data_IF_161989918665
#
_entry.id   IF_161989918665
#
_cell.length_a   1.000
_cell.length_b   1.000
_cell.length_c   1.000
_cell.angle_alpha   90.00
_cell.angle_beta   90.00
_cell.angle_gamma   90.00
#
_symmetry.space_group_name_H-M   'P 1'
#
loop_
_entity.id
_entity.type
_entity.pdbx_description
1 polymer ?
#
# COMPACT_ATOMS: atom_id res chain seq x y z
N UNK A 1 -23.89 19.38 -9.49
CA UNK A 1 -23.33 19.14 -8.25
C UNK A 1 -21.31 18.76 -8.46
N UNK A 2 -21.25 18.22 -9.86
CA UNK A 2 -19.84 17.68 -10.21
C UNK A 2 -18.88 19.16 -10.52
N UNK A 3 -20.02 20.35 -11.50
CA UNK A 3 -19.66 21.24 -12.27
C UNK A 3 -19.29 22.09 -10.70
N UNK A 4 -19.87 22.28 -9.61
CA UNK A 4 -19.56 23.05 -8.42
C UNK A 4 -18.36 22.51 -7.80
N UNK A 5 -18.14 21.28 -7.96
CA UNK A 5 -16.79 21.30 -7.13
C UNK A 5 -15.69 20.09 -7.76
N UNK A 6 -15.43 20.60 -9.06
CA UNK A 6 -14.71 19.62 -10.04
C UNK A 6 -13.38 18.81 -9.39
N UNK A 7 -13.07 19.39 -8.17
CA UNK A 7 -11.81 19.27 -7.52
C UNK A 7 -11.99 17.88 -6.71
N UNK A 8 -13.56 17.89 -6.19
CA UNK A 8 -13.44 16.28 -4.78
C UNK A 8 -13.58 15.64 -6.00
N UNK A 9 -12.59 14.36 -5.42
CA UNK A 9 -12.29 13.17 -5.44
C UNK A 9 -13.58 12.27 -5.15
N UNK A 10 -14.49 12.38 -4.15
CA UNK A 10 -15.50 11.99 -3.50
C UNK A 10 -16.76 12.10 -4.19
N UNK A 11 -16.99 13.59 -5.21
CA UNK A 11 -18.16 13.56 -5.98
C UNK A 11 -17.75 12.31 -7.31
N UNK A 12 -16.49 12.27 -7.44
CA UNK A 12 -15.83 11.50 -8.79
C UNK A 12 -16.14 10.29 -8.61
N UNK A 13 -15.72 9.57 -7.57
CA UNK A 13 -15.87 8.44 -6.98
C UNK A 13 -17.29 7.95 -6.58
N UNK A 14 -18.16 8.95 -6.17
CA UNK A 14 -19.48 8.54 -5.87
C UNK A 14 -19.96 8.42 -7.43
N UNK A 15 -19.57 9.42 -8.68
CA UNK A 15 -20.54 9.27 -9.62
C UNK A 15 -19.82 7.48 -10.77
N UNK A 16 -18.04 7.43 -10.60
CA UNK A 16 -17.78 6.28 -10.57
C UNK A 16 -18.87 5.07 -10.16
N UNK A 17 -19.15 5.08 -8.90
CA UNK A 17 -20.12 3.50 -8.07
C UNK A 17 -21.37 3.83 -8.76
N UNK A 18 -22.36 5.08 -8.88
CA UNK A 18 -23.29 4.85 -9.62
C UNK A 18 -22.94 3.87 -10.93
N UNK A 19 -22.38 4.24 -11.76
CA UNK A 19 -22.20 3.58 -12.90
C UNK A 19 -21.57 2.49 -12.86
N UNK A 20 -21.01 2.05 -11.97
CA UNK A 20 -20.77 0.57 -11.66
C UNK A 20 -21.61 -0.06 -11.28
N UNK A 21 -22.74 0.49 -10.32
CA UNK A 21 -23.71 0.08 -9.68
C UNK A 21 -24.83 -0.63 -10.97
N UNK A 22 -24.81 -0.04 -12.16
CA UNK A 22 -25.60 -0.24 -12.95
C UNK A 22 -24.99 -1.09 -14.19
N UNK A 23 -23.96 -1.88 -13.49
CA UNK A 23 -22.99 -2.88 -14.67
C UNK A 23 -21.74 -1.63 -16.14
N UNK A 24 -22.77 -0.70 -15.86
CA UNK A 24 -21.59 -0.13 -16.85
C UNK A 24 -20.43 0.59 -16.53
N UNK A 25 -19.50 -0.55 -16.87
CA UNK A 25 -18.02 -0.41 -16.18
C UNK A 25 -17.03 0.26 -17.31
N UNK A 26 -17.61 0.72 -18.78
CA UNK A 26 -17.00 1.95 -19.46
C UNK A 26 -17.47 2.70 -19.29
N UNK A 27 -18.30 3.34 -18.95
CA UNK A 27 -18.95 4.53 -18.63
C UNK A 27 -18.11 4.74 -17.23
N UNK A 28 -17.82 4.01 -16.16
CA UNK A 28 -17.35 4.18 -14.93
C UNK A 28 -15.26 4.53 -15.04
N UNK A 29 -15.25 3.70 -15.99
CA UNK A 29 -13.70 4.14 -16.84
C UNK A 29 -13.48 5.79 -17.19
N UNK A 30 -15.01 6.08 -18.46
CA UNK A 30 -14.63 7.75 -18.57
C UNK A 30 -14.72 8.79 -17.67
N UNK A 31 -15.01 8.54 -16.45
CA UNK A 31 -15.56 9.28 -15.33
C UNK A 31 -14.30 9.26 -14.56
N UNK A 32 -13.49 8.15 -14.55
CA UNK A 32 -12.11 8.28 -14.07
C UNK A 32 -11.20 8.91 -14.91
N UNK A 33 -10.84 8.78 -16.25
CA UNK A 33 -10.38 9.30 -17.27
C UNK A 33 -10.83 11.05 -16.77
N UNK A 34 -12.10 11.38 -16.78
CA UNK A 34 -12.55 12.67 -16.76
C UNK A 34 -11.98 13.26 -15.08
N UNK A 35 -12.26 13.10 -14.40
CA UNK A 35 -11.92 12.95 -12.91
C UNK A 35 -10.29 13.41 -12.73
N UNK A 36 -9.10 12.38 -13.54
CA UNK A 36 -7.90 12.36 -13.59
C UNK A 36 -7.88 14.16 -14.52
N UNK A 37 -8.23 14.30 -15.33
CA UNK A 37 -8.06 15.53 -15.83
C UNK A 37 -8.42 16.37 -15.31
N UNK A 38 -9.85 16.99 -14.53
CA UNK A 38 -9.99 18.09 -14.04
C UNK A 38 -9.46 18.19 -12.46
N UNK A 39 -9.28 17.21 -12.15
CA UNK A 39 -8.31 17.61 -10.92
C UNK A 39 -6.43 17.57 -10.72
N UNK A 40 -6.32 19.02 -10.94
CA UNK A 40 -4.66 19.27 -10.84
C UNK A 40 -4.06 18.02 -10.00
N UNK A 41 -2.64 18.70 -10.97
CA UNK A 41 -1.56 17.19 -10.45
C UNK A 41 -1.23 17.53 -8.80
N UNK A 42 -1.33 19.07 -8.59
CA UNK A 42 -0.79 19.56 -7.62
C UNK A 42 -1.94 19.01 -6.47
N UNK A 43 -3.03 18.42 -6.47
CA UNK A 43 -3.88 17.83 -5.44
C UNK A 43 -4.12 16.48 -5.74
N UNK A 44 -2.39 16.50 -4.92
CA UNK A 44 -2.31 14.65 -4.97
C UNK A 44 -3.01 13.89 -4.45
N UNK A 45 -3.69 14.15 -2.92
CA UNK A 45 -4.13 13.53 -2.42
C UNK A 45 -5.95 13.13 -2.85
N UNK A 46 -6.92 13.85 -4.00
CA UNK A 46 -7.71 14.04 -4.90
C UNK A 46 -7.25 13.45 -5.59
N UNK A 47 -6.51 13.67 -6.46
CA UNK A 47 -5.86 12.50 -7.48
C UNK A 47 -5.69 10.90 -7.33
N UNK A 48 -4.71 10.67 -6.02
CA UNK A 48 -4.45 9.15 -5.37
C UNK A 48 -5.94 8.79 -5.64
N UNK A 49 -6.78 9.12 -4.98
CA UNK A 49 -8.37 8.57 -4.34
C UNK A 49 -9.52 8.18 -5.57
N UNK A 50 -8.81 8.78 -6.79
CA UNK A 50 -9.69 8.31 -8.16
C UNK A 50 -8.50 7.35 -8.88
N UNK A 51 -7.40 7.38 -8.83
CA UNK A 51 -6.71 6.46 -8.96
C UNK A 51 -6.64 4.84 -8.11
N UNK A 52 -7.01 5.41 -6.90
CA UNK A 52 -7.04 3.81 -5.87
C UNK A 52 -8.97 3.54 -6.08
N UNK A 53 -9.95 3.99 -6.75
CA UNK A 53 -11.07 3.85 -7.58
C UNK A 53 -10.89 3.43 -8.89
N UNK A 54 -9.86 4.14 -9.55
CA UNK A 54 -9.96 3.09 -11.02
C UNK A 54 -8.86 1.42 -10.84
N UNK A 55 -7.99 1.95 -9.75
CA UNK A 55 -7.52 0.45 -10.23
C UNK A 55 -8.26 -0.37 -9.12
N UNK A 56 -8.73 -0.11 -8.37
CA UNK A 56 -10.23 -1.14 -7.63
C UNK A 56 -11.42 -1.19 -8.50
N UNK A 57 -12.08 -0.94 -10.05
CA UNK A 57 -12.47 -0.77 -10.62
C UNK A 57 -12.07 -1.84 -11.48
N UNK A 58 -10.72 -1.86 -11.98
CA UNK A 58 -10.39 -2.67 -13.20
C UNK A 58 -9.44 -3.98 -12.59
N UNK A 59 -9.60 -4.08 -10.89
CA UNK A 59 -9.08 -5.59 -10.28
C UNK A 59 -10.46 -6.05 -10.20
N UNK A 60 -11.56 -5.65 -10.36
CA UNK A 60 -12.82 -6.52 -10.10
C UNK A 60 -13.77 -6.48 -11.90
N UNK A 61 -13.49 -5.90 -12.77
CA UNK A 61 -14.16 -5.73 -13.30
C UNK A 61 -13.23 -5.11 -14.69
N UNK A 62 -11.88 -6.02 -14.84
CA UNK A 62 -10.80 -5.02 -15.95
C UNK A 62 -11.38 -6.06 -17.15
N UNK A 63 -11.29 -5.63 -18.37
CA UNK A 63 -11.04 -5.69 -19.74
C UNK A 63 -9.55 -5.35 -20.55
N UNK A 64 -8.97 -6.46 -20.35
CA UNK A 64 -8.91 -7.87 -20.94
C UNK A 64 -8.56 -8.10 -19.41
N UNK A 65 -8.29 -9.88 -18.89
CA UNK A 65 -8.42 -10.22 -17.68
C UNK A 65 -8.04 -9.30 -16.41
N UNK A 66 -8.43 -8.88 -15.52
CA UNK A 66 -8.09 -7.75 -14.24
C UNK A 66 -6.76 -7.54 -14.03
N UNK A 67 -6.08 -9.07 -13.86
CA UNK A 67 -5.09 -8.59 -13.79
C UNK A 67 -3.57 -8.08 -15.05
N UNK A 68 -3.91 -8.06 -16.15
CA UNK A 68 -3.45 -7.00 -17.02
C UNK A 68 -3.74 -5.65 -17.00
N UNK A 69 -5.37 -5.36 -17.04
CA UNK A 69 -6.19 -4.61 -16.86
C UNK A 69 -5.71 -3.59 -15.75
N UNK A 70 -5.02 -3.95 -14.75
CA UNK A 70 -4.80 -3.34 -13.42
C UNK A 70 -3.22 -2.76 -13.18
N UNK A 71 -2.37 -4.02 -14.55
CA UNK A 71 -1.21 -3.99 -14.22
C UNK A 71 -0.46 -2.58 -15.48
N UNK A 72 -1.56 -2.68 -16.78
CA UNK A 72 -1.69 -1.90 -17.78
C UNK A 72 -1.78 -0.07 -17.28
N UNK A 73 -3.11 -0.20 -16.43
CA UNK A 73 -3.09 0.94 -15.41
C UNK A 73 -2.47 1.69 -14.73
N UNK A 74 -1.63 0.97 -14.23
CA UNK A 74 -0.85 1.00 -12.70
C UNK A 74 0.53 1.77 -13.59
N UNK A 75 0.78 1.10 -14.40
CA UNK A 75 1.97 1.55 -15.39
C UNK A 75 1.98 3.05 -15.89
N UNK A 76 0.98 3.44 -16.47
CA UNK A 76 0.57 4.71 -16.61
C UNK A 76 0.40 5.72 -15.27
N UNK A 77 -0.35 5.04 -14.29
CA UNK A 77 -0.43 6.55 -13.43
C UNK A 77 0.25 6.47 -12.80
N UNK A 78 1.62 5.41 -12.44
CA UNK A 78 2.99 5.41 -11.88
C UNK A 78 3.93 6.71 -12.74
N UNK A 79 3.83 7.17 -14.03
CA UNK A 79 4.38 7.88 -14.40
C UNK A 79 3.54 9.36 -14.21
N UNK A 80 2.49 9.59 -13.66
CA UNK A 80 1.72 10.94 -13.72
C UNK A 80 1.60 11.15 -11.93
N UNK A 81 2.07 10.50 -11.12
CA UNK A 81 1.62 10.73 -9.68
C UNK A 81 2.71 10.00 -9.10
N UNK A 82 2.74 10.61 -8.03
CA UNK A 82 3.79 9.80 -6.46
C UNK A 82 4.22 8.25 -6.66
N UNK A 83 5.01 7.60 -6.88
CA UNK A 83 5.07 6.05 -7.72
C UNK A 83 5.19 5.39 -6.42
N UNK A 84 5.68 5.88 -5.41
CA UNK A 84 5.42 5.17 -3.69
C UNK A 84 4.20 5.13 -3.26
N UNK A 85 3.14 6.04 -3.20
CA UNK A 85 1.56 6.29 -2.65
C UNK A 85 1.22 5.57 -4.09
N UNK A 86 1.20 5.72 -4.70
CA UNK A 86 0.44 4.31 -5.91
C UNK A 86 0.83 2.54 -5.80
N UNK A 87 2.09 2.75 -5.44
CA UNK A 87 2.33 1.22 -4.87
C UNK A 87 2.03 0.60 -3.33
N UNK A 88 2.03 1.25 -2.55
CA UNK A 88 1.08 1.66 -1.35
C UNK A 88 -0.12 1.26 -1.60
N UNK A 89 -1.29 2.08 -2.58
CA UNK A 89 -2.67 1.99 -2.94
C UNK A 89 -2.56 0.63 -3.66
N UNK A 90 -1.94 -0.11 -4.46
CA UNK A 90 -1.62 -1.27 -4.99
C UNK A 90 -1.71 -2.24 -3.95
N UNK A 91 -0.82 -2.23 -3.08
CA UNK A 91 -0.62 -2.75 -1.73
C UNK A 91 -2.03 -3.49 -0.96
N UNK A 92 -2.30 -2.29 -0.67
CA UNK A 92 -3.62 -1.72 0.13
C UNK A 92 -4.88 -2.46 -0.65
N UNK A 93 -5.43 -2.22 -1.69
CA UNK A 93 -6.01 -3.05 -2.55
C UNK A 93 -6.12 -4.87 -2.56
N UNK A 94 -4.72 -5.60 -2.83
CA UNK A 94 -4.56 -6.43 -2.86
C UNK A 94 -4.63 -7.24 -1.60
N UNK A 95 -4.50 -6.56 -0.73
CA UNK A 95 -4.41 -7.04 0.86
C UNK A 95 -5.99 -7.04 1.74
N UNK A 96 -6.79 -5.82 0.64
CA UNK A 96 -8.17 -6.12 1.21
C UNK A 96 -8.85 -7.10 0.11
N UNK A 97 -8.54 -7.55 -1.00
CA UNK A 97 -8.99 -8.47 -1.75
C UNK A 97 -8.97 -9.86 -1.65
N UNK A 98 -7.72 -9.90 -0.38
CA UNK A 98 -7.12 -11.48 -0.64
C UNK A 98 -6.45 -11.81 -1.27
N UNK A 99 -5.92 -11.18 -2.32
CA UNK A 99 -5.33 -11.74 -3.42
C UNK A 99 -3.60 -11.92 -2.98
N UNK A 100 -3.36 -12.68 -2.07
CA UNK A 100 -2.34 -12.86 -1.59
C UNK A 100 -1.00 -13.17 -2.28
N UNK A 101 -1.01 -13.67 -3.45
CA UNK A 101 0.14 -13.90 -4.82
C UNK A 101 0.52 -12.52 -5.31
N UNK A 102 -0.52 -12.00 -5.54
CA UNK A 102 -0.35 -10.47 -6.27
C UNK A 102 0.54 -9.54 -5.06
N UNK A 103 -0.36 -9.56 -4.17
CA UNK A 103 0.31 -9.14 -2.59
C UNK A 103 1.35 -9.02 -2.25
N UNK A 104 2.15 -10.49 -2.67
CA UNK A 104 3.71 -10.86 -2.18
C UNK A 104 4.23 -9.92 -3.66
N UNK A 105 3.69 -10.26 -4.54
CA UNK A 105 4.80 -9.60 -5.96
C UNK A 105 4.80 -8.39 -6.11
N UNK A 106 3.68 -7.45 -5.36
CA UNK A 106 3.37 -5.90 -5.48
C UNK A 106 4.78 -5.77 -3.93
N UNK A 107 4.97 -5.90 -2.91
CA UNK A 107 5.46 -5.94 -1.94
C UNK A 107 7.10 -5.91 -2.33
N UNK A 108 7.39 -7.02 -2.66
CA UNK A 108 8.89 -7.59 -2.94
C UNK A 108 9.35 -6.13 -4.15
N UNK A 109 8.20 -6.22 -5.20
CA UNK A 109 8.64 -5.32 -5.81
C UNK A 109 8.62 -3.46 -5.42
N UNK A 110 7.73 -3.17 -4.50
CA UNK A 110 8.03 -2.20 -3.61
C UNK A 110 8.94 -1.82 -2.61
N UNK A 111 9.83 -3.24 -2.06
CA UNK A 111 10.58 -3.42 -0.97
C UNK A 111 12.18 -3.05 -1.90
N UNK A 112 12.14 -3.21 -3.15
CA UNK A 112 13.25 -3.25 -3.44
C UNK A 112 13.41 -1.68 -4.86
N UNK A 113 12.37 -1.15 -4.86
CA UNK A 113 11.92 -0.10 -5.36
C UNK A 113 12.39 1.68 -4.23
N UNK A 114 12.01 0.73 -3.47
CA UNK A 114 11.73 1.96 -2.23
C UNK A 114 12.50 1.44 -0.95
N UNK A 115 13.44 0.97 -1.10
CA UNK A 115 14.37 0.45 0.04
C UNK A 115 14.43 1.07 1.22
N UNK A 116 14.41 2.40 0.91
CA UNK A 116 14.70 3.66 2.06
C UNK A 116 13.52 3.98 3.08
N UNK A 117 12.38 3.19 2.45
CA UNK A 117 11.21 3.77 2.75
C UNK A 117 10.58 2.63 4.46
N UNK A 118 10.56 3.02 5.21
CA UNK A 118 9.92 2.04 6.11
C UNK A 118 8.95 2.05 6.19
N UNK A 119 7.76 2.17 5.44
CA UNK A 119 6.37 2.21 5.40
C UNK A 119 6.55 0.97 4.46
N UNK A 120 7.04 0.78 3.90
CA UNK A 120 7.30 0.06 2.80
C UNK A 120 7.71 -1.52 3.25
N UNK A 121 8.70 -1.50 4.11
CA UNK A 121 9.22 -2.95 5.09
C UNK A 121 8.30 -3.07 6.05
N UNK A 122 7.45 -2.08 6.54
CA UNK A 122 6.58 -2.19 7.66
C UNK A 122 5.12 -3.29 6.60
N UNK A 123 5.01 -2.37 5.93
CA UNK A 123 3.89 -3.14 4.94
C UNK A 123 4.48 -5.23 4.97
N UNK A 124 5.49 -5.25 4.24
CA UNK A 124 5.90 -6.40 4.05
C UNK A 124 6.37 -7.61 4.77
N UNK A 125 6.61 -6.79 5.79
CA UNK A 125 6.58 -7.45 7.45
C UNK A 125 5.55 -7.98 7.95
N UNK A 126 4.72 -6.96 7.69
CA UNK A 126 3.17 -7.06 8.40
C UNK A 126 2.54 -8.32 7.63
N UNK A 127 2.66 -8.30 6.22
CA UNK A 127 1.95 -9.55 5.71
C UNK A 127 2.46 -10.98 6.14
N UNK A 128 3.62 -10.75 6.33
CA UNK A 128 4.66 -11.96 6.84
C UNK A 128 4.25 -12.65 8.22
N UNK A 129 3.61 -11.37 8.97
CA UNK A 129 3.32 -11.36 10.54
C UNK A 129 1.67 -12.53 10.36
N UNK A 130 1.00 -11.62 9.50
CA UNK A 130 -0.58 -12.34 8.67
C UNK A 130 -1.02 -13.42 8.70
N UNK A 131 0.22 -14.28 7.60
CA UNK A 131 0.76 -15.51 7.29
C UNK A 131 1.10 -16.34 8.14
N UNK A 132 1.18 -15.73 9.42
CA UNK A 132 2.14 -16.42 10.94
C UNK A 132 3.54 -17.31 10.66
N UNK A 133 3.93 -16.52 9.50
CA UNK A 133 5.52 -17.14 8.85
C UNK A 133 6.24 -16.11 9.30
N UNK A 134 6.57 -16.41 11.32
CA UNK A 134 7.86 -15.58 11.67
C UNK A 134 8.98 -15.73 11.03
N UNK A 135 9.66 -17.28 10.43
CA UNK A 135 10.33 -17.07 10.07
C UNK A 135 11.07 -15.77 8.85
N UNK A 136 9.66 -15.77 7.99
CA UNK A 136 9.92 -15.16 7.46
C UNK A 136 9.58 -13.68 7.16
N UNK A 137 9.05 -13.20 8.20
CA UNK A 137 9.02 -12.15 9.22
C UNK A 137 10.48 -11.20 9.70
N UNK A 138 11.19 -12.12 9.75
CA UNK A 138 12.07 -11.81 10.63
C UNK A 138 13.43 -11.81 9.45
N UNK A 139 13.40 -12.84 8.58
CA UNK A 139 14.37 -12.50 7.56
C UNK A 139 14.12 -10.92 6.78
N UNK A 140 12.56 -10.89 6.92
CA UNK A 140 11.95 -9.62 5.83
C UNK A 140 12.56 -8.33 7.13
N UNK A 141 12.75 -8.46 8.32
CA UNK A 141 13.34 -7.07 9.21
C UNK A 141 14.54 -7.33 9.06
N UNK A 142 15.89 -8.11 9.04
CA UNK A 142 17.11 -8.16 8.71
C UNK A 142 17.18 -7.43 7.78
N UNK A 143 16.91 -7.74 6.48
CA UNK A 143 17.21 -7.32 5.47
C UNK A 143 16.39 -5.10 5.69
N UNK A 144 15.64 -5.30 6.24
CA UNK A 144 15.17 -4.01 6.36
C UNK A 144 16.02 -2.97 6.79
N UNK A 145 16.74 -3.46 7.89
CA UNK A 145 17.47 -2.94 9.05
C UNK A 145 18.65 -2.96 8.15
N UNK A 146 19.66 -3.95 7.16
CA UNK A 146 20.47 -3.67 6.57
C UNK A 146 20.42 -2.70 5.06
N UNK A 147 19.07 -2.25 4.98
CA UNK A 147 18.48 -1.23 3.59
C UNK A 147 18.34 -0.36 4.39
N UNK A 148 17.82 -0.36 5.31
CA UNK A 148 17.71 1.34 5.81
C UNK A 148 18.75 2.33 7.12
N UNK A 149 18.93 3.15 7.18
CA UNK A 149 19.41 4.14 7.62
C UNK A 149 19.36 3.88 9.41
N UNK A 150 20.48 3.64 10.25
CA UNK A 150 20.16 4.13 11.83
C UNK A 150 19.37 4.75 11.85
N UNK A 151 19.18 5.35 12.18
CA UNK A 151 18.22 6.50 12.57
C UNK A 151 16.64 5.70 12.25
N UNK A 152 16.49 4.94 11.75
CA UNK A 152 15.02 4.08 11.47
C UNK A 152 14.81 2.96 11.79
N UNK A 153 16.24 2.75 12.52
CA UNK A 153 16.16 1.06 13.28
C UNK A 153 14.96 0.91 13.96
N UNK A 154 15.42 1.73 15.29
CA UNK A 154 14.51 1.75 16.44
C UNK A 154 12.75 1.80 15.93
N UNK A 155 12.51 2.55 15.18
CA UNK A 155 11.03 2.38 14.49
C UNK A 155 10.69 1.42 14.18
N UNK A 156 11.25 0.89 12.77
CA UNK A 156 10.92 -0.44 12.40
C UNK A 156 11.13 -1.33 13.58
N UNK A 157 12.08 -1.61 14.27
CA UNK A 157 11.94 -2.88 15.51
C UNK A 157 10.29 -2.43 16.26
N UNK A 158 10.38 -0.97 16.65
CA UNK A 158 9.25 -0.87 17.69
C UNK A 158 7.79 -1.39 16.85
N UNK A 159 7.53 -0.73 16.10
CA UNK A 159 6.70 -0.88 14.80
C UNK A 159 5.64 -3.16 14.31
N UNK A 160 7.45 -3.04 14.17
CA UNK A 160 6.80 -4.95 13.99
C UNK A 160 6.75 -5.27 15.26
N UNK A 161 7.15 -5.34 16.46
CA UNK A 161 7.20 -5.68 17.61
C UNK A 161 5.60 -5.62 18.04
N UNK A 162 5.05 -4.56 17.67
CA UNK A 162 3.85 -3.92 17.45
C UNK A 162 2.60 -4.48 17.34
N UNK A 163 2.88 -4.91 15.48
CA UNK A 163 1.86 -6.14 14.72
C UNK A 163 2.04 -7.48 15.27
N UNK A 164 3.12 -7.61 15.51
CA UNK A 164 4.04 -9.24 16.02
C UNK A 164 2.64 -9.06 17.66
N UNK A 165 2.14 -8.10 18.38
CA UNK A 165 1.88 -7.99 19.44
C UNK A 165 0.33 -7.94 19.08
N UNK A 166 -0.12 -7.58 17.79
CA UNK A 166 -2.10 -6.95 17.56
C UNK A 166 -2.25 -7.82 17.25
N UNK A 167 -1.22 -8.61 15.96
CA UNK A 167 -1.79 -9.35 14.65
C UNK A 167 -1.17 -10.80 14.36
N UNK A 168 0.14 -10.76 15.21
CA UNK A 168 0.77 -11.93 15.20
C UNK A 168 0.40 -12.70 16.38
N UNK A 169 1.78 -12.96 16.95
CA UNK A 169 1.65 -14.08 18.33
C UNK A 169 2.13 -13.27 19.42
N UNK A 170 1.09 -12.59 19.87
CA UNK A 170 1.70 -11.48 21.26
C UNK A 170 3.27 -11.74 22.52
N UNK A 171 3.45 -13.19 22.65
CA UNK A 171 4.80 -13.87 22.97
C UNK A 171 5.65 -13.20 22.10
N UNK A 172 5.64 -13.83 20.84
CA UNK A 172 7.34 -12.93 20.11
C UNK A 172 6.94 -11.68 20.08
N UNK A 173 5.86 -10.87 19.99
CA UNK A 173 5.75 -9.30 20.38
C UNK A 173 6.59 -8.88 21.81
N UNK A 174 6.22 -9.47 22.69
CA UNK A 174 6.69 -9.49 23.92
C UNK A 174 8.49 -9.74 23.78
N UNK A 175 8.53 -11.26 23.67
CA UNK A 175 9.73 -11.40 22.95
C UNK A 175 10.81 -9.95 21.99
N UNK A 176 10.33 -9.70 21.34
CA UNK A 176 11.32 -8.82 20.80
C UNK A 176 11.07 -7.27 21.09
N UNK A 177 10.17 -6.59 21.82
CA UNK A 177 9.97 -5.47 22.76
C UNK A 177 11.10 -5.93 24.05
N UNK A 178 11.40 -7.27 24.84
CA UNK A 178 12.24 -6.97 26.06
C UNK A 178 13.74 -7.18 24.97
N UNK A 179 14.36 -8.02 23.69
CA UNK A 179 15.62 -7.84 23.15
C UNK A 179 15.52 -6.27 22.89
N UNK A 180 14.70 -5.42 22.16
CA UNK A 180 14.83 -4.08 21.68
C UNK A 180 15.37 -2.86 22.78
N UNK A 181 14.67 -3.68 24.39
CA UNK A 181 14.65 -2.45 25.21
C UNK A 181 16.04 -2.97 26.13
N UNK A 182 16.37 -4.11 25.86
CA UNK A 182 17.99 -4.31 26.24
C UNK A 182 19.28 -3.94 25.49
N UNK A 183 18.92 -3.90 24.30
CA UNK A 183 19.56 -3.72 23.47
C UNK A 183 19.64 -1.96 23.23
N UNK A 184 19.00 -1.24 23.67
CA UNK A 184 18.69 0.49 23.92
C UNK A 184 19.65 0.98 25.37
N UNK A 185 19.65 -0.24 26.26
CA UNK A 185 19.80 -0.31 27.60
C UNK A 185 21.21 0.01 27.55
N UNK A 186 21.85 -1.12 27.08
CA UNK A 186 23.33 -1.46 26.75
C UNK A 186 23.65 -0.40 25.42
N UNK A 187 23.32 0.49 24.78
CA UNK A 187 23.60 1.80 24.06
C UNK A 187 23.96 3.03 25.07
N UNK A 188 22.96 2.74 26.13
CA UNK A 188 23.63 4.26 26.96
C UNK A 188 24.24 3.80 28.03
N UNK A 189 24.81 2.88 28.56
CA UNK A 189 25.99 2.62 29.22
C UNK A 189 27.20 2.09 28.43
N UNK A 190 27.71 3.12 27.97
CA UNK A 190 29.06 2.90 27.58
C UNK A 190 30.25 2.63 28.41
#
# INVERSE_FOLDING_TARGET
LLIASPRSSFLWVRYMAFHISCGAYAEAREVAERAIVAIPASEETERMNIWAAYLNLENKYGTPPPEEAVKKLFTRAVQLSNAKHLHMTLISMYERNGQQQSLEDALKKAAKKFSYSTKVWLAYIRAAILKGNSEWARQLLDRATQALPKHKHIKILMRTALFEMKEGNPERGRTMFAHFIRVALEKKNP
#
